data_IF_274511578412
#
_entry.id   IF_274511578412
#
_cell.length_a   1.000
_cell.length_b   1.000
_cell.length_c   1.000
_cell.angle_alpha   90.00
_cell.angle_beta   90.00
_cell.angle_gamma   90.00
#
_symmetry.space_group_name_H-M   'P 1'
#
loop_
_entity.id
_entity.type
_entity.pdbx_description
1 polymer ?
#
# COMPACT_ATOMS: atom_id res chain seq x y z
N UNK A 1 -3.28 -9.95 14.45
CA UNK A 1 -3.94 -8.74 14.12
C UNK A 1 -2.36 -7.79 13.72
N UNK A 2 -2.37 -8.62 12.47
CA UNK A 2 -0.75 -8.04 11.56
C UNK A 2 -1.05 -6.74 10.72
N UNK A 3 -2.17 -6.46 10.52
CA UNK A 3 -2.90 -5.14 9.74
C UNK A 3 -1.96 -4.06 10.37
N UNK A 4 -2.69 -3.72 11.99
CA UNK A 4 -1.98 -2.59 12.60
C UNK A 4 -0.65 -2.52 12.81
N UNK A 5 0.32 -3.20 13.09
CA UNK A 5 1.12 -3.56 12.88
C UNK A 5 2.08 -2.57 11.59
N UNK A 6 1.87 -3.22 10.85
CA UNK A 6 2.16 -2.39 9.25
C UNK A 6 2.18 -1.02 9.44
N UNK A 7 0.69 -0.61 9.40
CA UNK A 7 0.16 0.13 9.63
C UNK A 7 0.77 1.47 10.65
N UNK A 8 0.65 1.16 11.76
CA UNK A 8 2.05 1.46 12.66
C UNK A 8 2.77 2.14 12.13
N UNK A 9 3.68 1.24 11.66
CA UNK A 9 5.52 1.63 10.98
C UNK A 9 5.56 2.38 10.33
N UNK A 10 4.03 2.45 9.23
CA UNK A 10 4.32 3.38 8.25
C UNK A 10 4.23 4.53 8.20
N UNK A 11 2.72 4.78 9.52
CA UNK A 11 2.58 6.48 10.08
C UNK A 11 3.62 6.66 10.88
N UNK A 12 4.57 5.78 11.29
CA UNK A 12 5.69 6.57 12.38
C UNK A 12 6.19 7.04 11.65
N UNK A 13 6.76 6.02 10.50
CA UNK A 13 7.68 6.59 9.01
C UNK A 13 6.98 7.92 8.52
N UNK A 14 6.04 8.57 9.09
CA UNK A 14 5.73 9.48 8.14
C UNK A 14 5.23 9.30 6.47
N UNK A 15 4.97 7.89 6.13
CA UNK A 15 4.44 7.55 5.18
C UNK A 15 2.90 7.58 5.25
N UNK A 16 2.06 8.48 3.92
CA UNK A 16 0.18 8.68 4.05
C UNK A 16 0.03 6.99 3.68
N UNK A 17 -0.50 6.09 4.39
CA UNK A 17 -1.16 5.34 4.67
C UNK A 17 -2.93 5.47 4.68
N UNK A 18 -3.22 4.79 3.16
CA UNK A 18 -4.83 4.65 3.17
C UNK A 18 -5.35 3.26 3.75
N UNK A 19 -6.14 2.70 4.60
CA UNK A 19 -6.37 1.25 4.98
C UNK A 19 -7.96 1.57 4.33
N UNK A 20 -7.97 -0.19 3.37
CA UNK A 20 -8.70 -0.21 2.22
C UNK A 20 -9.94 -1.27 2.61
N UNK A 21 -10.85 -0.98 2.95
CA UNK A 21 -11.84 -2.62 3.15
C UNK A 21 -12.63 -3.51 1.70
N UNK A 22 -12.28 -4.34 1.74
CA UNK A 22 -12.96 -5.08 0.33
C UNK A 22 -14.34 -4.84 -0.30
N UNK A 23 -15.47 -4.98 0.66
CA UNK A 23 -16.77 -5.25 0.54
C UNK A 23 -16.78 -4.16 1.58
N UNK A 24 -16.39 -3.56 2.87
CA UNK A 24 -17.77 -2.57 3.96
C UNK A 24 -16.03 -1.97 4.64
N UNK A 25 -16.14 -0.79 4.71
CA UNK A 25 -15.20 0.03 5.94
C UNK A 25 -15.56 -0.86 7.24
N UNK A 26 -16.09 -1.72 7.63
CA UNK A 26 -16.06 -1.94 8.67
C UNK A 26 -15.49 -3.53 8.96
N UNK A 27 -14.47 -4.01 9.31
CA UNK A 27 -13.83 -5.10 9.17
C UNK A 27 -14.03 -6.15 10.42
N UNK A 28 -14.52 -7.41 10.11
CA UNK A 28 -14.35 -8.40 12.04
C UNK A 28 -13.17 -8.83 11.76
N UNK A 29 -12.63 -8.91 12.52
CA UNK A 29 -11.27 -9.70 12.99
C UNK A 29 -11.74 -10.91 13.51
N UNK A 30 -10.95 -11.49 13.69
CA UNK A 30 -10.84 -13.11 13.91
C UNK A 30 -10.94 -12.94 15.86
N UNK A 31 -10.90 -11.85 16.67
CA UNK A 31 -11.27 -11.97 17.84
C UNK A 31 -12.08 -10.98 18.50
N UNK A 32 -13.34 -10.78 17.30
CA UNK A 32 -14.46 -9.67 17.29
C UNK A 32 -13.60 -8.33 17.96
N UNK A 33 -12.87 -8.21 16.77
CA UNK A 33 -12.16 -6.87 17.13
C UNK A 33 -12.63 -5.86 15.57
N UNK A 34 -12.96 -4.96 15.72
CA UNK A 34 -13.78 -4.27 15.15
C UNK A 34 -12.90 -3.33 14.59
N UNK A 35 -12.77 -3.06 13.18
CA UNK A 35 -11.75 -2.40 12.57
C UNK A 35 -12.41 -1.62 11.17
N UNK A 36 -11.95 -0.22 11.63
CA UNK A 36 -12.75 1.03 10.25
C UNK A 36 -11.35 1.26 9.44
N UNK A 37 -11.88 0.59 8.09
CA UNK A 37 -11.03 1.10 6.98
C UNK A 37 -11.36 2.80 6.56
N UNK A 38 -10.60 3.24 6.25
CA UNK A 38 -10.77 4.81 5.57
C UNK A 38 -11.82 4.59 4.23
N UNK A 39 -11.53 3.66 3.30
CA UNK A 39 -12.22 3.51 2.02
C UNK A 39 -12.57 2.02 1.77
N UNK A 40 -13.70 2.20 0.93
CA UNK A 40 -13.64 0.90 0.18
C UNK A 40 -12.92 0.62 -0.92
N UNK A 41 -12.60 -0.51 -1.41
CA UNK A 41 -11.73 -0.91 -2.80
C UNK A 41 -12.28 -0.53 -3.85
N UNK A 42 -13.81 0.02 -3.84
CA UNK A 42 -14.23 0.87 -5.32
C UNK A 42 -14.48 2.19 -4.83
N UNK A 43 -13.81 2.38 -3.83
CA UNK A 43 -13.73 4.44 -3.90
C UNK A 43 -12.33 4.63 -3.88
N UNK A 44 -11.19 3.74 -4.04
CA UNK A 44 -9.71 3.84 -4.73
C UNK A 44 -9.35 3.67 -6.00
N UNK A 45 -8.38 4.92 -6.15
CA UNK A 45 -8.26 5.19 -7.31
C UNK A 45 -6.79 4.27 -7.15
N UNK A 46 -6.20 3.36 -7.76
CA UNK A 46 -4.99 2.41 -7.40
C UNK A 46 -3.89 3.32 -8.74
N UNK A 47 -4.24 4.47 -9.15
CA UNK A 47 -2.99 5.03 -10.03
C UNK A 47 -2.34 5.98 -8.91
N UNK A 48 -3.09 6.69 -7.65
CA UNK A 48 -2.74 7.46 -6.75
C UNK A 48 -1.73 7.13 -5.99
N UNK A 49 -1.68 5.45 -5.45
CA UNK A 49 -1.15 4.76 -4.55
C UNK A 49 0.45 4.88 -5.14
N UNK A 50 1.76 4.46 -4.13
CA UNK A 50 2.77 3.98 -4.79
C UNK A 50 3.00 2.57 -4.92
N UNK A 51 2.43 2.16 -3.97
CA UNK A 51 2.29 0.23 -3.15
C UNK A 51 1.17 0.07 -2.73
N UNK A 52 1.05 -1.14 -2.87
CA UNK A 52 -0.09 -1.44 -2.20
C UNK A 52 0.71 -2.79 -1.26
N UNK A 53 0.24 -3.10 -0.09
CA UNK A 53 0.09 -4.26 1.26
C UNK A 53 -0.78 -4.85 1.63
N UNK A 54 -0.84 -5.94 1.49
CA UNK A 54 -1.73 -7.39 1.41
C UNK A 54 -0.98 -7.68 2.98
N UNK A 55 -2.12 -7.67 4.53
CA UNK A 55 -1.47 -7.72 5.31
C UNK A 55 -1.89 -9.75 5.34
N UNK A 56 -1.39 -10.42 5.90
CA UNK A 56 -1.49 -11.94 6.08
C UNK A 56 -2.71 -12.33 6.77
N UNK A 57 -3.25 -13.73 6.76
CA UNK A 57 -4.54 -14.41 7.34
C UNK A 57 -5.18 -14.62 5.69
N UNK A 58 -6.32 -15.16 6.26
CA UNK A 58 -7.23 -15.93 4.94
C UNK A 58 -7.94 -14.71 4.23
N UNK A 59 -7.84 -13.47 4.40
CA UNK A 59 -8.44 -11.45 3.85
C UNK A 59 -7.30 -11.41 2.32
N UNK A 60 -5.87 -11.78 2.17
CA UNK A 60 -5.51 -11.96 0.98
C UNK A 60 -5.60 -13.04 -0.05
N UNK A 61 -6.24 -14.10 0.28
CA UNK A 61 -6.31 -15.58 -0.68
C UNK A 61 -7.54 -14.66 -1.34
N UNK A 62 -8.76 -14.42 -0.28
CA UNK A 62 -10.11 -14.15 -0.98
C UNK A 62 -9.36 -12.77 -2.10
N UNK A 63 -8.67 -11.57 -1.48
CA UNK A 63 -8.74 -10.84 -2.50
C UNK A 63 -7.95 -11.14 -3.73
N UNK A 64 -6.65 -12.00 -3.34
CA UNK A 64 -5.94 -12.61 -5.15
C UNK A 64 -7.05 -12.97 -5.82
N UNK A 65 -7.77 -14.23 -5.52
CA UNK A 65 -8.96 -14.78 -6.05
C UNK A 65 -9.44 -14.30 -6.86
N UNK A 66 -10.23 -12.85 -5.89
CA UNK A 66 -10.96 -12.35 -6.81
C UNK A 66 -10.80 -11.44 -7.49
N UNK A 67 -9.79 -10.39 -7.20
CA UNK A 67 -9.30 -9.03 -7.63
C UNK A 67 -7.63 -9.43 -8.33
N UNK A 68 -7.36 -10.98 -8.69
CA UNK A 68 -6.25 -11.21 -9.93
C UNK A 68 -5.99 -10.02 -10.66
N UNK A 69 -6.62 -9.38 -11.63
CA UNK A 69 -6.76 -8.97 -12.65
C UNK A 69 -6.45 -7.92 -12.13
N UNK A 70 -6.84 -6.94 -11.47
CA UNK A 70 -6.55 -6.01 -10.81
C UNK A 70 -5.01 -5.85 -10.51
N UNK A 71 -4.34 -6.57 -9.97
CA UNK A 71 -2.90 -7.07 -9.53
C UNK A 71 -2.46 -7.23 -10.65
N UNK A 72 -2.44 -7.81 -11.43
CA UNK A 72 -1.93 -8.12 -13.20
C UNK A 72 -1.82 -6.81 -13.40
N UNK A 73 -2.90 -5.36 -13.24
CA UNK A 73 -2.80 -4.77 -14.39
C UNK A 73 -2.41 -3.67 -13.69
N UNK A 74 -2.23 -3.63 -12.35
CA UNK A 74 -1.04 -2.85 -11.70
C UNK A 74 0.16 -3.31 -11.50
N UNK A 75 0.61 -4.39 -11.50
CA UNK A 75 2.08 -4.58 -11.41
C UNK A 75 2.57 -4.36 -13.13
N UNK A 76 1.66 -4.68 -14.45
CA UNK A 76 2.02 -4.64 -15.59
C UNK A 76 2.68 -2.87 -15.79
N UNK A 77 1.42 -2.19 -15.37
CA UNK A 77 2.26 -0.49 -15.17
C UNK A 77 3.01 -0.19 -14.59
N UNK A 78 2.99 -0.77 -13.30
CA UNK A 78 4.03 0.06 -12.35
C UNK A 78 5.64 -0.42 -12.59
N UNK A 79 6.09 -1.75 -13.31
CA UNK A 79 7.12 -2.29 -14.04
C UNK A 79 7.67 -0.61 -14.43
N UNK A 80 7.43 -0.29 -15.03
CA UNK A 80 7.54 1.16 -15.96
C UNK A 80 7.75 2.28 -15.36
N UNK A 81 6.72 2.25 -14.14
CA UNK A 81 7.31 3.33 -13.15
C UNK A 81 8.28 3.10 -11.72
N UNK A 82 8.28 2.18 -11.64
CA UNK A 82 9.08 1.66 -10.64
C UNK A 82 10.73 1.56 -10.71
N UNK A 83 10.74 1.57 -12.93
CA UNK A 83 11.72 1.79 -12.82
C UNK A 83 12.50 3.32 -13.23
N UNK A 84 11.43 4.32 -13.64
CA UNK A 84 11.50 5.28 -13.86
C UNK A 84 12.03 5.91 -12.02
N UNK A 85 10.93 5.77 -11.40
CA UNK A 85 10.89 6.56 -9.77
C UNK A 85 12.51 6.00 -9.69
N UNK A 86 12.78 4.70 -9.62
CA UNK A 86 14.60 4.00 -9.25
C UNK A 86 15.72 5.33 -9.78
N UNK A 87 15.14 5.45 -11.08
CA UNK A 87 16.13 6.54 -11.63
C UNK A 87 16.19 7.94 -10.87
N UNK A 88 14.66 8.24 -11.06
CA UNK A 88 14.30 9.93 -10.20
C UNK A 88 14.72 10.02 -8.75
N UNK A 89 14.83 9.15 -7.84
CA UNK A 89 14.77 9.02 -6.19
C UNK A 89 17.21 8.62 -6.66
N UNK A 90 17.18 8.11 -6.56
CA UNK A 90 18.77 7.83 -7.24
C UNK A 90 19.90 8.70 -7.19
N UNK A 91 18.86 9.85 -8.46
CA UNK A 91 19.39 10.80 -8.64
C UNK A 91 19.07 12.16 -7.92
N UNK A 92 18.49 12.10 -6.63
CA UNK A 92 18.26 13.12 -6.19
C UNK A 92 18.67 13.07 -4.26
N UNK A 93 19.14 11.27 -4.02
CA UNK A 93 19.78 11.12 -2.84
C UNK A 93 21.17 11.20 -3.03
N UNK A 94 21.15 11.64 -4.19
CA UNK A 94 23.12 11.82 -4.48
C UNK A 94 23.24 13.17 -4.33
N UNK A 95 22.22 14.40 -4.79
CA UNK A 95 22.03 15.79 -4.66
C UNK A 95 21.75 16.19 -3.09
N UNK A 96 21.02 15.32 -2.31
CA UNK A 96 20.60 15.86 -1.07
C UNK A 96 22.26 15.36 -0.51
N UNK A 97 23.19 14.33 -0.76
CA UNK A 97 24.22 13.67 -0.04
C UNK A 97 25.23 14.92 -0.01
N UNK A 98 25.54 15.63 -1.18
CA UNK A 98 26.36 16.59 -1.61
C UNK A 98 25.80 17.97 -0.83
N UNK A 99 25.31 18.21 -0.80
CA UNK A 99 24.40 19.50 -0.07
C UNK A 99 24.28 19.31 1.64
N UNK A 100 24.81 18.31 1.99
CA UNK A 100 24.85 17.78 3.47
C UNK A 100 26.04 17.51 4.15
N UNK A 101 27.15 17.74 2.70
CA UNK A 101 28.90 17.76 3.06
C UNK A 101 29.72 19.46 3.22
N UNK A 102 28.69 20.37 2.94
CA UNK A 102 29.09 21.71 2.77
C UNK A 102 28.90 22.64 4.57
#
# INVERSE_FOLDING_TARGET
MEACSIIDVLRRAEIPTTTVGLTSTVLEGAHNIKTIADKKLYDVNPDEYSAIILPGGNAYKVFLRRYWLLLEFWTTRKRRFILAWRKKYQSQDQQKLCKMAT
#
